data_IF_017808641434
#
_entry.id   IF_017808641434
#
_cell.length_a   1.000
_cell.length_b   1.000
_cell.length_c   1.000
_cell.angle_alpha   90.00
_cell.angle_beta   90.00
_cell.angle_gamma   90.00
#
_symmetry.space_group_name_H-M   'P 1'
#
loop_
_entity.id
_entity.type
_entity.pdbx_description
1 polymer ?
#
# COMPACT_ATOMS: atom_id res chain seq x y z
N UNK A 1 -61.89 18.98 -63.34
CA UNK A 1 -61.48 19.67 -62.30
C UNK A 1 -60.40 21.12 -63.20
N UNK A 2 -61.20 22.08 -63.83
CA UNK A 2 -59.99 22.90 -64.39
C UNK A 2 -59.37 23.68 -63.21
N UNK A 3 -57.80 23.22 -63.77
CA UNK A 3 -56.84 24.14 -62.57
C UNK A 3 -57.03 25.62 -62.56
N UNK A 4 -57.62 26.43 -61.60
CA UNK A 4 -58.28 27.73 -61.57
C UNK A 4 -56.47 28.67 -61.44
N UNK A 5 -55.82 27.75 -61.21
CA UNK A 5 -54.06 28.44 -61.40
C UNK A 5 -52.93 27.54 -61.42
N UNK A 6 -52.04 27.73 -61.90
CA UNK A 6 -50.73 26.93 -62.58
C UNK A 6 -49.66 27.56 -62.96
N UNK A 7 -48.49 26.60 -62.66
CA UNK A 7 -47.28 27.22 -63.49
C UNK A 7 -47.02 26.22 -64.32
N UNK A 8 -46.50 26.55 -65.47
CA UNK A 8 -45.27 25.62 -66.36
C UNK A 8 -44.26 26.44 -66.93
N UNK A 9 -43.47 25.75 -67.66
CA UNK A 9 -42.21 25.81 -68.23
C UNK A 9 -42.65 26.01 -69.44
N UNK A 10 -42.39 27.40 -70.32
CA UNK A 10 -42.24 27.15 -71.79
C UNK A 10 -41.41 28.06 -72.11
N UNK A 11 -40.85 27.64 -73.54
CA UNK A 11 -39.73 27.69 -73.78
C UNK A 11 -40.06 28.67 -75.52
N UNK A 12 -39.24 30.56 -75.37
CA UNK A 12 -40.01 31.21 -76.43
C UNK A 12 -38.58 32.03 -76.85
N UNK A 13 -38.41 31.93 -77.91
CA UNK A 13 -36.96 32.73 -78.50
C UNK A 13 -35.77 32.19 -78.08
N UNK A 14 -35.62 30.89 -77.48
CA UNK A 14 -34.82 29.68 -77.31
C UNK A 14 -34.65 29.91 -75.77
N UNK A 15 -35.29 30.86 -74.96
CA UNK A 15 -35.26 31.08 -73.62
C UNK A 15 -36.21 30.54 -73.09
N UNK A 16 -36.09 30.53 -71.46
CA UNK A 16 -36.99 29.26 -70.82
C UNK A 16 -37.68 30.43 -70.17
N UNK A 17 -38.79 30.27 -69.99
CA UNK A 17 -39.94 31.46 -68.65
C UNK A 17 -40.38 30.17 -68.09
N UNK A 18 -40.70 30.42 -66.79
CA UNK A 18 -41.32 29.96 -66.33
C UNK A 18 -43.28 30.94 -66.16
N UNK A 19 -44.20 30.54 -66.93
CA UNK A 19 -45.65 30.95 -67.26
C UNK A 19 -46.04 30.35 -65.87
N UNK A 20 -46.63 31.64 -64.83
CA UNK A 20 -48.01 31.30 -64.11
C UNK A 20 -49.50 31.98 -64.49
N UNK A 21 -50.32 31.22 -64.54
CA UNK A 21 -51.42 31.63 -64.95
C UNK A 21 -52.41 31.34 -64.00
N UNK A 22 -53.45 32.70 -63.83
CA UNK A 22 -54.49 32.32 -62.90
C UNK A 22 -55.65 33.00 -63.34
N UNK A 23 -57.25 32.03 -63.37
CA UNK A 23 -58.37 32.39 -63.67
C UNK A 23 -58.62 32.96 -63.03
N UNK A 24 -59.51 34.36 -63.38
CA UNK A 24 -60.17 35.29 -62.59
C UNK A 24 -61.52 35.05 -62.69
N UNK A 25 -62.27 34.83 -61.43
CA UNK A 25 -63.45 34.62 -60.96
C UNK A 25 -64.85 35.60 -61.88
N UNK A 26 -64.05 36.41 -62.65
CA UNK A 26 -64.87 37.59 -63.11
C UNK A 26 -64.53 37.44 -64.99
N UNK A 27 -65.81 37.09 -65.59
CA UNK A 27 -65.42 36.94 -67.26
C UNK A 27 -64.55 35.84 -67.78
N UNK A 28 -64.29 34.95 -67.07
CA UNK A 28 -62.95 33.80 -67.72
C UNK A 28 -61.70 34.66 -68.35
N UNK A 29 -61.31 35.58 -67.77
CA UNK A 29 -60.07 36.04 -68.14
C UNK A 29 -58.98 35.53 -67.06
N UNK A 30 -57.77 35.26 -67.71
CA UNK A 30 -56.56 34.49 -67.44
C UNK A 30 -55.73 35.75 -67.18
N UNK A 31 -55.20 35.78 -66.32
CA UNK A 31 -54.24 36.46 -66.09
C UNK A 31 -52.68 36.32 -66.11
N UNK A 32 -52.06 36.24 -66.83
CA UNK A 32 -50.67 35.33 -67.06
C UNK A 32 -49.34 36.10 -66.92
N UNK A 33 -48.43 35.71 -66.13
CA UNK A 33 -47.23 36.36 -65.60
C UNK A 33 -46.16 35.45 -66.39
N UNK A 34 -45.21 36.20 -66.99
CA UNK A 34 -44.10 35.48 -67.54
C UNK A 34 -42.94 35.90 -67.14
N UNK A 35 -41.98 34.92 -66.49
CA UNK A 35 -40.69 35.15 -65.55
C UNK A 35 -39.44 34.77 -66.53
N UNK A 36 -38.51 34.90 -66.77
CA UNK A 36 -37.43 34.31 -67.49
C UNK A 36 -36.72 33.49 -66.10
N UNK A 37 -36.45 32.05 -66.50
CA UNK A 37 -36.51 31.12 -66.05
C UNK A 37 -34.63 31.08 -65.58
N UNK A 38 -33.79 32.34 -65.73
CA UNK A 38 -32.56 32.42 -65.43
C UNK A 38 -32.43 32.70 -64.64
N UNK A 39 -33.28 34.13 -64.32
CA UNK A 39 -33.51 35.09 -63.41
C UNK A 39 -33.62 34.23 -62.21
N UNK A 40 -35.10 33.64 -62.20
CA UNK A 40 -35.19 33.08 -61.07
C UNK A 40 -34.29 31.95 -60.03
N UNK A 41 -33.50 30.95 -61.52
CA UNK A 41 -32.35 29.59 -60.66
C UNK A 41 -31.52 30.63 -60.55
N UNK A 42 -30.73 31.69 -61.29
CA UNK A 42 -29.97 32.48 -60.67
C UNK A 42 -30.25 32.94 -59.11
N UNK A 43 -31.47 33.64 -58.73
CA UNK A 43 -31.51 33.77 -57.32
C UNK A 43 -31.92 32.48 -56.02
N UNK A 44 -32.46 31.80 -57.11
CA UNK A 44 -32.48 30.61 -56.41
C UNK A 44 -30.92 29.80 -55.68
N UNK A 45 -30.23 29.72 -56.77
CA UNK A 45 -29.13 29.06 -56.80
C UNK A 45 -28.34 29.84 -55.64
N UNK A 46 -27.90 31.39 -56.00
CA UNK A 46 -27.48 31.91 -54.77
C UNK A 46 -28.20 31.85 -53.03
N UNK A 47 -29.15 31.32 -52.85
CA UNK A 47 -30.27 31.89 -52.03
C UNK A 47 -29.58 29.93 -51.51
N UNK A 48 -29.45 29.23 -51.93
CA UNK A 48 -29.31 27.49 -51.75
C UNK A 48 -27.35 27.51 -51.17
N UNK A 49 -26.62 28.29 -52.15
CA UNK A 49 -25.32 28.51 -51.26
C UNK A 49 -25.41 29.63 -50.31
N UNK A 50 -25.94 30.56 -49.91
CA UNK A 50 -25.69 31.07 -49.12
C UNK A 50 -26.38 30.40 -47.83
N UNK A 51 -27.23 29.25 -47.78
CA UNK A 51 -27.81 28.71 -46.55
C UNK A 51 -27.16 27.63 -46.22
N UNK A 52 -26.21 26.96 -47.34
CA UNK A 52 -24.99 26.06 -46.93
C UNK A 52 -23.60 26.52 -46.07
N UNK A 53 -23.62 27.71 -46.99
CA UNK A 53 -22.28 28.36 -46.05
C UNK A 53 -22.66 28.46 -44.40
N UNK A 54 -23.96 29.00 -44.33
CA UNK A 54 -24.36 29.40 -42.83
C UNK A 54 -24.50 28.45 -42.03
N UNK A 55 -25.32 27.02 -42.88
CA UNK A 55 -25.27 26.05 -42.02
C UNK A 55 -24.09 25.35 -41.90
N UNK A 56 -23.01 24.95 -42.55
CA UNK A 56 -21.86 25.08 -42.16
C UNK A 56 -20.70 25.71 -41.17
N UNK A 57 -21.01 26.84 -40.82
CA UNK A 57 -20.31 27.72 -39.97
C UNK A 57 -20.83 27.88 -38.69
N UNK A 58 -22.13 27.22 -38.76
CA UNK A 58 -23.12 27.24 -37.56
C UNK A 58 -22.56 25.66 -37.31
N UNK A 59 -22.32 24.57 -37.81
CA UNK A 59 -21.98 23.31 -37.57
C UNK A 59 -20.79 23.55 -36.96
N UNK A 60 -19.88 24.03 -37.78
CA UNK A 60 -18.34 24.42 -37.10
C UNK A 60 -17.98 24.81 -36.32
N UNK A 61 -18.97 26.16 -35.86
CA UNK A 61 -19.10 26.36 -33.96
C UNK A 61 -19.48 25.60 -32.95
N UNK A 62 -20.77 24.09 -33.09
CA UNK A 62 -20.53 23.58 -32.40
C UNK A 62 -20.01 22.66 -32.15
N UNK A 63 -18.96 22.08 -33.46
CA UNK A 63 -18.26 20.83 -33.28
C UNK A 63 -17.01 21.62 -32.51
N UNK A 64 -16.35 22.87 -32.31
CA UNK A 64 -15.56 23.24 -31.67
C UNK A 64 -15.84 23.94 -30.05
N UNK A 65 -16.84 24.40 -29.96
CA UNK A 65 -17.58 24.66 -28.85
C UNK A 65 -17.64 23.14 -28.10
N UNK A 66 -18.27 21.76 -28.65
CA UNK A 66 -18.58 20.37 -27.72
C UNK A 66 -16.93 20.22 -27.91
N UNK A 67 -15.60 20.19 -29.03
CA UNK A 67 -14.27 19.70 -28.22
C UNK A 67 -13.92 20.71 -27.35
N UNK A 68 -14.24 21.66 -27.26
CA UNK A 68 -13.17 22.76 -26.30
C UNK A 68 -14.54 22.43 -24.74
N UNK A 69 -15.47 21.93 -24.70
CA UNK A 69 -16.06 21.20 -23.24
C UNK A 69 -15.16 19.84 -23.29
N UNK A 70 -15.05 19.30 -24.37
CA UNK A 70 -14.63 17.51 -23.65
C UNK A 70 -13.47 17.64 -23.26
N UNK A 71 -12.62 18.56 -23.94
CA UNK A 71 -10.85 19.20 -23.57
C UNK A 71 -10.75 19.74 -22.34
N UNK A 72 -12.26 20.24 -21.79
CA UNK A 72 -11.95 20.98 -20.40
C UNK A 72 -11.95 19.89 -19.58
N UNK A 73 -13.64 19.18 -19.68
CA UNK A 73 -13.58 17.83 -18.74
C UNK A 73 -12.51 17.00 -18.46
N UNK A 74 -11.91 16.68 -19.77
CA UNK A 74 -10.79 15.98 -19.88
C UNK A 74 -9.21 16.79 -18.35
N UNK A 75 -8.96 17.59 -18.91
CA UNK A 75 -8.21 18.08 -18.31
C UNK A 75 -8.71 18.71 -16.73
N UNK A 76 -9.89 18.78 -16.37
CA UNK A 76 -10.36 18.59 -14.87
C UNK A 76 -10.11 17.16 -14.22
N UNK A 77 -10.25 16.03 -14.71
CA UNK A 77 -10.44 15.17 -14.66
C UNK A 77 -8.77 14.46 -14.60
N UNK A 78 -7.83 14.85 -15.42
CA UNK A 78 -6.40 14.79 -15.04
C UNK A 78 -5.84 15.49 -13.93
N UNK A 79 -6.47 16.76 -13.96
CA UNK A 79 -5.76 16.95 -12.56
C UNK A 79 -6.20 16.38 -11.50
N UNK A 80 -7.31 15.89 -11.27
CA UNK A 80 -8.11 15.23 -10.12
C UNK A 80 -7.41 14.13 -9.78
N UNK A 81 -6.69 13.38 -10.70
CA UNK A 81 -6.03 12.10 -10.37
C UNK A 81 -4.88 12.68 -10.09
N UNK A 82 -3.92 13.69 -10.72
CA UNK A 82 -2.68 13.23 -10.27
C UNK A 82 -2.70 14.06 -9.05
N UNK A 83 -3.55 15.15 -8.46
CA UNK A 83 -3.94 15.87 -7.04
C UNK A 83 -3.72 13.50 -6.20
N UNK A 84 -4.70 13.09 -6.50
CA UNK A 84 -5.15 12.04 -5.43
C UNK A 84 -4.16 11.03 -5.50
N UNK A 85 -3.59 10.86 -6.50
CA UNK A 85 -2.40 10.45 -6.57
C UNK A 85 -0.99 10.58 -5.71
N UNK A 86 -0.52 12.17 -5.72
CA UNK A 86 0.27 12.64 -5.04
C UNK A 86 -0.27 12.92 -3.75
N UNK A 87 -1.68 13.01 -3.30
CA UNK A 87 -2.00 12.87 -1.81
C UNK A 87 -1.89 11.49 -1.19
N UNK A 88 -2.27 10.24 -1.62
CA UNK A 88 -1.42 8.68 -1.34
C UNK A 88 -0.21 8.67 -1.47
N UNK A 89 0.58 9.29 -2.43
CA UNK A 89 2.15 9.00 -2.45
C UNK A 89 2.71 9.76 -1.09
N UNK A 90 2.59 11.24 -0.32
CA UNK A 90 2.32 12.00 0.57
C UNK A 90 2.26 11.11 2.01
N UNK A 91 0.72 10.99 1.74
CA UNK A 91 0.24 10.09 3.05
C UNK A 91 1.27 8.62 3.56
N UNK A 92 1.19 7.99 1.64
CA UNK A 92 2.18 6.77 2.51
C UNK A 92 3.77 7.33 2.72
N UNK A 93 4.21 8.00 2.09
CA UNK A 93 5.28 8.23 2.77
C UNK A 93 5.55 8.68 4.47
N UNK A 94 4.32 9.74 4.38
CA UNK A 94 4.09 10.11 5.94
C UNK A 94 4.19 9.07 7.19
N UNK A 95 3.47 7.98 6.43
CA UNK A 95 3.07 6.65 7.11
C UNK A 95 4.41 6.21 7.68
N UNK A 96 4.89 6.12 6.49
CA UNK A 96 6.01 5.01 6.35
C UNK A 96 7.14 5.59 6.99
N UNK A 97 7.72 6.87 7.56
CA UNK A 97 8.27 7.94 8.16
C UNK A 97 7.99 7.45 10.04
N UNK A 98 6.26 7.68 9.96
CA UNK A 98 6.24 6.93 11.30
C UNK A 98 6.19 5.62 12.22
N UNK A 99 7.01 4.78 11.14
CA UNK A 99 6.90 3.19 11.48
C UNK A 99 8.16 2.74 11.82
N UNK A 100 8.35 2.12 12.63
CA UNK A 100 9.81 1.26 12.97
C UNK A 100 10.09 0.04 12.23
N UNK A 101 8.90 0.11 10.30
CA UNK A 101 9.58 -0.69 9.48
C UNK A 101 9.61 0.17 7.95
N UNK A 102 10.95 -0.94 7.60
CA UNK A 102 10.71 -0.50 6.21
C UNK A 102 10.30 -1.28 5.31
N UNK A 103 9.85 -0.50 3.95
CA UNK A 103 9.24 -0.67 3.09
C UNK A 103 10.01 -0.93 1.87
N UNK A 104 9.81 -2.46 1.09
CA UNK A 104 10.71 -2.50 -0.13
C UNK A 104 9.54 -3.15 -1.56
N UNK A 105 10.07 -2.50 -2.32
CA UNK A 105 9.39 -3.07 -3.50
C UNK A 105 10.67 -3.73 -4.03
N UNK A 106 10.11 -5.11 -4.99
CA UNK A 106 11.14 -5.39 -5.50
C UNK A 106 10.49 -6.10 -7.09
N UNK A 107 11.28 -5.70 -8.36
CA UNK A 107 10.77 -6.24 -9.36
C UNK A 107 11.01 -7.89 -9.72
N UNK A 108 9.98 -8.87 -9.71
CA UNK A 108 10.52 -10.05 -9.85
C UNK A 108 11.73 -10.62 -11.12
N UNK A 109 11.52 -9.68 -12.12
CA UNK A 109 11.98 -10.03 -13.36
C UNK A 109 13.61 -9.35 -13.09
N UNK A 110 13.67 -8.47 -12.82
CA UNK A 110 14.85 -7.69 -13.06
C UNK A 110 15.52 -7.90 -11.78
N UNK A 111 14.90 -7.98 -10.83
CA UNK A 111 15.29 -7.33 -9.58
C UNK A 111 15.27 -6.30 -9.03
N UNK A 112 15.09 -5.21 -9.80
CA UNK A 112 15.27 -3.84 -9.28
C UNK A 112 14.52 -3.42 -8.38
N UNK A 113 15.07 -2.10 -7.49
CA UNK A 113 14.21 -1.60 -6.43
C UNK A 113 13.50 -0.41 -6.57
N UNK A 114 11.93 -1.08 -6.88
CA UNK A 114 11.29 0.15 -7.73
C UNK A 114 10.54 1.05 -6.29
N UNK A 115 10.69 0.28 -5.14
CA UNK A 115 10.45 1.65 -4.83
C UNK A 115 10.94 0.96 -2.54
N UNK A 116 11.40 2.62 -1.67
CA UNK A 116 11.76 1.89 -0.83
C UNK A 116 12.02 3.04 -0.06
N UNK A 117 11.48 2.81 1.45
CA UNK A 117 10.60 3.92 2.53
C UNK A 117 11.66 4.37 2.66
N UNK A 118 11.40 5.91 2.80
CA UNK A 118 12.76 7.23 3.18
C UNK A 118 13.28 6.89 4.36
N UNK A 119 12.24 5.89 5.58
CA UNK A 119 13.12 5.90 6.90
C UNK A 119 14.14 4.70 7.32
N UNK A 120 14.52 4.32 5.66
CA UNK A 120 15.37 3.12 5.47
C UNK A 120 16.73 4.19 6.10
N UNK A 121 17.27 5.20 5.68
CA UNK A 121 18.23 6.16 5.97
C UNK A 121 18.60 5.95 7.76
N UNK A 122 17.22 5.85 7.82
CA UNK A 122 17.69 5.53 9.69
C UNK A 122 17.50 4.64 10.53
N UNK A 123 16.57 3.27 9.96
CA UNK A 123 16.94 2.49 10.52
C UNK A 123 18.16 1.53 9.96
N UNK A 124 18.23 1.22 8.92
CA UNK A 124 19.12 0.84 8.55
C UNK A 124 20.81 1.32 8.33
N UNK A 125 20.80 2.66 8.55
CA UNK A 125 22.14 3.33 7.65
C UNK A 125 22.55 3.46 6.43
N UNK A 126 21.21 3.12 5.81
CA UNK A 126 21.34 3.31 3.81
C UNK A 126 20.47 3.93 3.89
N UNK A 127 20.61 4.88 2.52
CA UNK A 127 19.35 5.63 2.14
C UNK A 127 18.84 4.65 0.94
N UNK A 128 17.44 5.68 0.72
CA UNK A 128 16.48 4.54 -0.10
C UNK A 128 17.40 4.86 -1.82
N UNK A 129 18.22 6.25 -1.99
CA UNK A 129 19.04 6.06 -3.10
C UNK A 129 20.01 5.02 -3.07
N UNK A 130 20.55 4.53 -2.30
CA UNK A 130 21.74 3.71 -2.36
C UNK A 130 21.30 2.42 -2.45
N UNK A 131 19.73 2.00 -1.71
CA UNK A 131 19.65 0.48 -1.84
C UNK A 131 19.09 0.41 -3.40
N UNK A 132 18.47 1.68 -4.19
CA UNK A 132 17.97 1.67 -5.62
C UNK A 132 18.96 1.42 -6.80
N UNK A 133 20.00 2.02 -6.68
CA UNK A 133 20.73 1.99 -7.20
C UNK A 133 21.86 0.64 -7.16
N UNK A 134 22.18 0.35 -5.96
CA UNK A 134 22.63 -1.31 -5.48
C UNK A 134 21.96 -2.44 -5.33
N UNK A 135 21.05 -2.84 -6.02
CA UNK A 135 20.61 -4.06 -4.99
C UNK A 135 21.16 -5.10 -4.37
N UNK A 136 22.80 -5.92 -4.48
CA UNK A 136 23.42 -6.25 -3.67
C UNK A 136 23.80 -5.94 -2.47
N UNK A 137 23.40 -4.54 -1.77
CA UNK A 137 23.08 -3.85 -0.73
C UNK A 137 22.09 -4.94 0.32
N UNK A 138 21.29 -5.34 -0.73
CA UNK A 138 19.90 -6.19 0.56
C UNK A 138 20.45 -7.68 0.49
N UNK A 139 20.86 -8.35 -0.51
CA UNK A 139 21.80 -9.20 -0.23
C UNK A 139 23.03 -9.01 0.78
N UNK A 140 23.70 -8.00 1.16
CA UNK A 140 24.19 -7.71 2.40
C UNK A 140 23.90 -7.74 3.52
N UNK A 141 22.81 -7.00 3.73
CA UNK A 141 21.89 -6.71 4.50
C UNK A 141 21.37 -8.29 5.04
N UNK A 142 21.17 -8.87 4.56
CA UNK A 142 20.44 -10.92 4.93
C UNK A 142 21.67 -11.52 4.64
N UNK A 143 22.63 -11.01 5.01
CA UNK A 143 23.63 -12.28 5.01
C UNK A 143 24.02 -13.02 4.08
N UNK A 144 23.35 -12.93 3.13
CA UNK A 144 23.45 -13.26 1.30
C UNK A 144 24.96 -12.91 0.47
N UNK A 145 25.70 -14.00 0.05
CA UNK A 145 26.61 -13.42 -0.33
C UNK A 145 26.71 -12.76 -2.18
N UNK A 146 24.63 -12.85 -3.17
CA UNK A 146 24.62 -12.11 -3.92
C UNK A 146 23.51 -12.00 -3.84
N UNK A 147 23.25 -10.85 -4.78
CA UNK A 147 21.69 -10.53 -5.66
C UNK A 147 20.99 -11.47 -5.34
N UNK A 148 21.55 -12.74 -6.58
CA UNK A 148 20.94 -13.64 -6.95
C UNK A 148 20.65 -14.43 -6.09
N UNK A 149 20.91 -14.79 -4.92
CA UNK A 149 20.84 -15.74 -4.06
C UNK A 149 19.51 -14.88 -3.24
N UNK A 150 19.25 -14.10 -3.09
CA UNK A 150 18.18 -13.17 -2.90
C UNK A 150 16.88 -13.31 -3.42
N UNK A 151 17.34 -13.28 -4.97
CA UNK A 151 16.46 -13.71 -5.97
C UNK A 151 15.80 -15.14 -5.67
N UNK A 152 16.40 -15.91 -5.85
CA UNK A 152 16.31 -17.33 -5.53
C UNK A 152 15.42 -17.83 -4.50
N UNK A 153 15.54 -17.15 -3.29
CA UNK A 153 15.33 -17.70 -2.25
C UNK A 153 13.26 -16.79 -2.33
N UNK A 154 13.62 -15.92 -3.19
CA UNK A 154 12.26 -15.10 -2.91
C UNK A 154 11.56 -15.80 -5.01
N UNK A 155 12.11 -15.91 -5.71
CA UNK A 155 11.29 -17.22 -6.35
C UNK A 155 10.67 -18.22 -6.14
N UNK A 156 10.77 -18.66 -5.38
CA UNK A 156 10.39 -19.85 -4.31
C UNK A 156 8.97 -19.41 -3.80
N UNK A 157 8.14 -18.48 -3.69
CA UNK A 157 7.65 -18.14 -3.13
C UNK A 157 6.16 -18.35 -3.95
N UNK A 158 5.27 -18.80 -3.73
CA UNK A 158 3.99 -18.91 -4.63
C UNK A 158 3.26 -17.87 -4.07
N UNK A 159 2.02 -17.93 -5.60
CA UNK A 159 1.25 -16.44 -5.26
C UNK A 159 0.64 -16.61 -3.93
N UNK A 160 -0.17 -15.48 -3.32
CA UNK A 160 -0.44 -15.19 -2.56
C UNK A 160 0.43 -16.17 -0.61
N UNK A 161 1.79 -16.37 -0.92
CA UNK A 161 2.59 -16.95 0.11
C UNK A 161 3.24 -15.93 0.42
N UNK A 162 3.03 -15.72 1.88
CA UNK A 162 4.33 -15.36 3.00
C UNK A 162 5.15 -16.01 3.34
N UNK A 163 6.76 -15.51 3.35
CA UNK A 163 7.83 -16.56 3.67
C UNK A 163 8.18 -14.85 5.04
N UNK A 164 9.19 -15.32 5.83
CA UNK A 164 8.94 -14.68 7.11
C UNK A 164 9.98 -15.60 7.94
N UNK A 165 11.46 -14.21 8.01
CA UNK A 165 12.76 -14.72 8.76
C UNK A 165 12.98 -13.37 9.72
N UNK A 166 14.58 -14.10 10.64
CA UNK A 166 14.91 -12.96 11.28
C UNK A 166 16.62 -12.88 10.62
N UNK A 167 16.73 -11.95 10.82
CA UNK A 167 18.22 -11.49 10.53
C UNK A 167 18.84 -10.80 11.98
N UNK A 168 20.55 -10.28 12.12
CA UNK A 168 21.30 -9.27 12.67
C UNK A 168 22.06 -8.59 11.92
N UNK A 169 21.70 -7.47 12.12
CA UNK A 169 22.04 -6.60 11.37
C UNK A 169 23.01 -5.46 12.33
N UNK A 170 24.50 -4.86 11.57
CA UNK A 170 25.08 -4.13 12.50
C UNK A 170 25.22 -2.94 11.61
N UNK A 171 24.26 -1.85 12.19
CA UNK A 171 23.91 -0.58 12.14
C UNK A 171 25.04 0.02 10.90
N UNK A 172 24.84 0.70 10.13
CA UNK A 172 26.60 1.04 8.73
C UNK A 172 26.94 2.07 9.44
N UNK A 173 26.13 3.29 10.28
CA UNK A 173 26.55 4.58 10.70
C UNK A 173 26.81 4.36 12.05
N UNK A 174 25.80 3.66 13.13
CA UNK A 174 26.15 3.67 14.66
C UNK A 174 26.84 2.66 14.95
N UNK A 175 27.41 1.59 13.99
CA UNK A 175 27.28 0.22 14.47
C UNK A 175 26.75 -0.51 15.20
N UNK A 176 25.46 -0.27 16.18
CA UNK A 176 24.50 -1.14 16.90
C UNK A 176 24.31 -2.38 16.32
N UNK A 177 24.36 -3.08 17.01
CA UNK A 177 23.65 -4.46 16.77
C UNK A 177 22.30 -3.95 16.67
N UNK A 178 21.40 -4.65 15.45
CA UNK A 178 20.19 -4.70 15.55
C UNK A 178 19.08 -6.34 14.89
N UNK A 179 18.31 -6.50 15.54
CA UNK A 179 17.40 -7.45 15.03
C UNK A 179 16.22 -7.16 14.12
N UNK A 180 16.46 -7.47 13.07
CA UNK A 180 15.14 -7.47 11.95
C UNK A 180 14.20 -8.20 11.96
N UNK A 181 12.83 -8.69 11.37
CA UNK A 181 12.09 -9.09 11.14
C UNK A 181 11.69 -8.71 9.65
N UNK A 182 11.66 -9.69 9.04
CA UNK A 182 11.21 -9.77 7.52
C UNK A 182 9.67 -10.45 6.98
N UNK A 183 9.46 -9.91 6.22
CA UNK A 183 7.36 -10.39 5.58
C UNK A 183 8.42 -10.56 4.74
N UNK A 184 8.37 -11.26 3.39
CA UNK A 184 8.08 -11.43 2.28
C UNK A 184 6.79 -12.03 1.10
N UNK A 185 6.26 -10.99 0.67
CA UNK A 185 5.39 -11.50 0.01
C UNK A 185 5.51 -11.52 -1.59
N UNK A 186 4.60 -12.35 -2.10
CA UNK A 186 4.36 -11.87 -3.70
C UNK A 186 2.67 -11.22 -3.75
N UNK A 187 3.15 -10.29 -5.22
CA UNK A 187 2.43 -9.59 -5.20
C UNK A 187 1.96 -9.08 -6.90
N UNK A 188 0.98 -9.39 -7.39
CA UNK A 188 0.31 -8.61 -8.75
C UNK A 188 0.30 -6.83 -8.80
N UNK A 189 1.01 -6.43 -9.64
CA UNK A 189 1.02 -4.86 -9.64
C UNK A 189 1.21 -4.79 -11.00
N UNK A 190 -0.58 -4.07 -11.75
CA UNK A 190 -0.35 -3.60 -13.22
C UNK A 190 0.16 -4.94 -14.11
N UNK A 191 -0.07 -5.96 -13.64
CA UNK A 191 0.10 -6.95 -14.41
C UNK A 191 1.59 -7.34 -14.25
N UNK A 192 2.00 -7.16 -13.57
CA UNK A 192 3.96 -7.12 -13.46
C UNK A 192 3.86 -7.54 -11.76
N UNK A 193 4.74 -8.92 -11.80
CA UNK A 193 4.94 -9.39 -10.50
C UNK A 193 6.13 -9.10 -9.46
N UNK A 194 5.49 -8.32 -8.35
CA UNK A 194 6.23 -7.81 -7.37
C UNK A 194 6.60 -8.57 -6.18
N UNK A 195 7.85 -8.57 -5.42
CA UNK A 195 8.19 -8.99 -4.24
C UNK A 195 7.76 -7.25 -3.04
N UNK A 196 6.81 -7.44 -2.58
CA UNK A 196 6.95 -6.33 -1.13
C UNK A 196 7.64 -6.98 -0.06
N UNK A 197 8.54 -6.44 0.31
CA UNK A 197 9.51 -7.00 1.94
C UNK A 197 8.97 -6.04 2.87
N UNK A 198 8.75 -6.41 3.61
CA UNK A 198 8.66 -5.41 5.34
C UNK A 198 9.50 -5.91 6.15
N UNK A 199 10.45 -5.19 6.59
CA UNK A 199 11.64 -5.15 7.27
C UNK A 199 11.54 -4.45 8.68
N UNK A 200 10.72 -5.13 9.87
CA UNK A 200 10.13 -4.47 11.22
C UNK A 200 11.80 -4.47 12.43
N UNK A 201 12.06 -3.17 12.47
CA UNK A 201 12.91 -3.27 13.67
C UNK A 201 12.52 -3.93 15.22
N UNK A 202 12.93 -5.32 15.96
CA UNK A 202 12.91 -5.70 16.79
C UNK A 202 14.21 -5.89 17.86
N UNK A 203 14.75 -4.67 17.65
CA UNK A 203 16.18 -4.51 18.48
C UNK A 203 15.44 -4.41 20.06
N UNK A 204 14.44 -3.30 20.03
CA UNK A 204 13.88 -2.92 21.63
C UNK A 204 13.17 -4.74 22.22
N UNK A 205 12.15 -5.13 21.26
CA UNK A 205 11.74 -6.52 22.04
C UNK A 205 12.76 -7.58 22.33
N UNK A 206 13.35 -7.78 21.41
CA UNK A 206 14.86 -8.70 21.96
C UNK A 206 15.66 -8.00 22.87
N UNK A 207 15.69 -7.37 23.28
CA UNK A 207 16.51 -6.53 24.67
C UNK A 207 15.77 -6.79 25.82
N UNK A 208 14.67 -6.50 25.22
CA UNK A 208 13.65 -6.54 26.84
C UNK A 208 13.44 -7.82 27.06
N UNK A 209 13.43 -8.83 25.48
CA UNK A 209 13.48 -10.28 26.43
C UNK A 209 14.75 -10.88 26.65
N UNK A 210 15.47 -10.49 26.71
CA UNK A 210 16.91 -10.91 26.90
C UNK A 210 16.98 -10.40 28.31
N UNK A 211 16.82 -9.23 28.48
CA UNK A 211 16.99 -8.86 30.07
C UNK A 211 15.74 -9.75 30.79
N UNK A 212 14.78 -9.96 30.29
CA UNK A 212 13.77 -10.47 31.45
C UNK A 212 13.78 -12.18 31.43
N UNK A 213 14.60 -12.72 30.46
CA UNK A 213 15.02 -14.03 30.56
C UNK A 213 16.04 -14.31 31.80
N UNK A 214 16.90 -13.54 31.79
CA UNK A 214 18.28 -12.98 32.27
C UNK A 214 17.98 -12.83 34.36
N UNK A 215 16.66 -11.92 34.04
CA UNK A 215 16.02 -11.48 35.88
C UNK A 215 15.71 -12.91 35.97
N UNK A 216 14.47 -13.78 35.05
CA UNK A 216 13.80 -14.60 35.72
C UNK A 216 14.84 -16.23 35.98
N UNK A 217 16.28 -16.14 35.46
CA UNK A 217 17.38 -16.68 35.37
C UNK A 217 18.20 -16.85 36.91
N UNK A 218 17.66 -15.76 37.06
CA UNK A 218 18.47 -15.00 38.42
C UNK A 218 18.02 -15.49 39.73
N UNK A 219 16.31 -14.80 39.43
CA UNK A 219 15.35 -15.40 40.73
C UNK A 219 15.36 -16.23 40.61
N UNK A 220 15.28 -17.46 39.46
CA UNK A 220 15.49 -18.86 40.03
C UNK A 220 16.24 -19.47 40.64
N UNK A 221 17.39 -18.85 40.37
CA UNK A 221 18.88 -19.45 40.98
C UNK A 221 19.02 -18.69 42.55
N UNK A 222 18.39 -17.63 43.04
CA UNK A 222 18.65 -17.30 44.18
C UNK A 222 17.37 -18.00 44.96
N UNK A 223 16.29 -18.34 44.31
CA UNK A 223 15.41 -19.20 45.05
C UNK A 223 15.59 -20.25 45.44
N UNK A 224 16.55 -21.09 44.48
CA UNK A 224 16.99 -22.06 44.62
C UNK A 224 17.74 -22.71 45.86
N UNK A 225 19.00 -21.55 45.94
CA UNK A 225 19.95 -21.33 46.84
C UNK A 225 19.28 -21.28 48.22
N UNK A 226 18.10 -20.26 48.31
CA UNK A 226 17.00 -20.24 49.86
C UNK A 226 16.72 -21.57 50.05
N UNK A 227 15.79 -22.24 49.29
CA UNK A 227 15.74 -23.44 49.67
C UNK A 227 16.34 -24.26 49.99
N UNK A 228 17.55 -24.34 49.57
CA UNK A 228 18.71 -25.71 49.72
C UNK A 228 18.79 -25.31 50.99
N UNK A 229 19.38 -23.45 51.81
CA UNK A 229 20.04 -23.03 52.66
C UNK A 229 18.95 -23.69 53.84
N UNK A 230 17.76 -23.16 53.85
CA UNK A 230 16.44 -23.61 54.46
C UNK A 230 16.59 -25.08 54.81
N UNK A 231 16.55 -25.60 53.86
CA UNK A 231 16.36 -27.54 54.16
C UNK A 231 17.52 -27.67 54.89
N UNK A 232 18.75 -27.68 54.68
CA UNK A 232 19.90 -27.59 55.37
C UNK A 232 19.95 -27.19 56.74
N UNK A 233 19.81 -25.77 56.82
CA UNK A 233 19.57 -25.14 58.27
C UNK A 233 18.57 -25.89 58.93
N UNK A 234 17.05 -26.42 58.44
CA UNK A 234 15.43 -27.02 59.65
C UNK A 234 16.75 -28.25 59.44
N UNK A 235 17.66 -29.16 58.89
CA UNK A 235 18.09 -30.55 59.04
C UNK A 235 19.34 -29.73 60.40
N UNK A 236 20.28 -28.86 59.83
CA UNK A 236 21.55 -28.54 61.36
C UNK A 236 21.13 -28.22 63.02
N UNK A 237 19.49 -27.43 61.85
CA UNK A 237 18.86 -27.60 63.87
C UNK A 237 18.27 -29.07 64.17
N UNK A 238 17.35 -29.67 63.69
CA UNK A 238 16.79 -30.43 64.07
C UNK A 238 17.37 -32.03 64.86
N UNK A 239 18.53 -31.95 64.20
CA UNK A 239 19.40 -33.18 64.75
C UNK A 239 19.88 -32.76 66.09
N UNK A 240 20.87 -31.53 66.69
CA UNK A 240 21.06 -31.12 68.09
C UNK A 240 19.65 -31.09 69.30
N UNK A 241 18.38 -30.45 68.84
CA UNK A 241 17.02 -30.68 69.07
C UNK A 241 16.55 -31.46 69.19
N UNK A 242 16.40 -32.86 68.62
CA UNK A 242 16.52 -34.18 68.80
C UNK A 242 17.06 -35.09 70.02
N UNK A 243 18.88 -34.62 69.94
CA UNK A 243 19.52 -35.38 70.58
C UNK A 243 19.15 -34.34 72.18
N UNK A 244 19.14 -33.21 71.86
CA UNK A 244 18.28 -32.29 73.63
C UNK A 244 17.13 -33.56 74.30
N UNK A 245 16.31 -33.12 73.35
CA UNK A 245 14.55 -33.82 73.63
C UNK A 245 15.40 -35.19 73.91
N UNK A 246 15.84 -36.24 73.43
CA UNK A 246 16.10 -37.42 73.50
C UNK A 246 17.06 -37.58 75.01
N UNK A 247 18.07 -36.83 75.41
CA UNK A 247 18.66 -37.27 76.20
C UNK A 247 17.66 -36.55 77.56
N UNK A 248 16.87 -35.55 77.28
CA UNK A 248 16.24 -35.03 78.83
C UNK A 248 15.19 -36.01 78.68
N UNK A 249 14.07 -36.59 77.54
CA UNK A 249 13.46 -37.99 78.05
C UNK A 249 13.84 -39.20 78.53
N UNK A 250 14.91 -39.91 78.18
CA UNK A 250 15.60 -40.47 78.63
C UNK A 250 16.10 -40.33 80.81
N UNK A 251 17.05 -38.75 81.13
CA UNK A 251 16.94 -38.17 82.32
C UNK A 251 15.70 -38.24 83.19
N UNK A 252 14.29 -38.28 82.08
CA UNK A 252 12.96 -37.82 83.10
C UNK A 252 12.71 -39.05 83.20
N UNK A 253 12.81 -40.40 82.65
CA UNK A 253 12.36 -41.32 82.45
C UNK A 253 13.52 -42.88 84.16
N UNK A 254 14.17 -41.94 84.35
CA UNK A 254 15.54 -42.43 85.33
C UNK A 254 15.90 -41.74 86.28
N UNK A 255 14.81 -40.98 86.77
CA UNK A 255 15.26 -39.97 87.96
C UNK A 255 15.94 -40.48 88.90
N UNK A 256 15.48 -41.65 89.68
CA UNK A 256 15.78 -42.39 90.86
C UNK A 256 17.59 -42.57 90.42
N UNK A 257 18.07 -42.69 89.65
CA UNK A 257 19.35 -42.99 88.77
C UNK A 257 19.77 -42.13 88.74
N UNK A 258 21.06 -40.92 90.04
CA UNK A 258 21.73 -40.01 89.78
C UNK A 258 22.76 -39.79 89.04
N UNK A 259 23.73 -41.12 88.67
CA UNK A 259 24.53 -41.08 87.92
C UNK A 259 24.33 -40.95 86.19
N UNK A 260 23.26 -41.74 86.25
CA UNK A 260 22.60 -41.60 84.43
C UNK A 260 21.90 -40.55 84.08
N UNK A 261 21.23 -39.61 85.24
CA UNK A 261 20.65 -38.70 84.85
C UNK A 261 21.62 -37.38 84.78
N UNK A 262 22.53 -37.52 85.30
CA UNK A 262 23.95 -36.66 85.23
C UNK A 262 24.65 -37.11 84.01
N UNK A 263 25.03 -38.28 83.78
CA UNK A 263 25.53 -38.78 82.05
C UNK A 263 24.41 -37.87 81.10
N UNK A 264 23.75 -37.86 80.89
CA UNK A 264 22.47 -37.33 80.17
C UNK A 264 22.61 -35.94 80.28
N UNK A 265 22.38 -35.24 81.01
CA UNK A 265 22.77 -33.85 81.30
C UNK A 265 23.72 -33.15 80.50
N UNK A 266 24.68 -34.02 80.85
CA UNK A 266 26.20 -33.82 80.66
C UNK A 266 26.13 -33.55 78.99
N UNK A 267 25.39 -34.32 78.44
CA UNK A 267 24.97 -34.74 76.71
C UNK A 267 24.84 -33.56 76.44
N UNK A 268 23.49 -33.00 77.02
CA UNK A 268 22.71 -31.96 76.67
C UNK A 268 23.67 -30.39 76.53
N UNK A 269 24.38 -30.25 77.55
CA UNK A 269 25.58 -29.34 77.69
C UNK A 269 26.45 -29.73 76.89
#
# INVERSE_FOLDING_TARGET
>A
QQEQSGARTVTAGGTKFYLLYERSGIQDWITVGMVPADIVNANMNTLQVSTIIIEGIILSGIAVYIIGLILRRSSVNLRQKDTEILYREELFQKLSMNVDDVFLMLDAETSQTDYVSPNAGELLGITAEQIRQNTQVLAELNQLETAEQTKKYLDGLAPDEQREWDFEYIHRKTGERRWFHVIAMDSDVEGRRKYILVMSDRTADKQVNQALSEAVRTAETANRAKSAFLSNMSHDIRTPMNAIIGFATLAAGNVEDKERVRDYLDKIL
#
